data_IF_925368936841
#
_entry.id   IF_925368936841
#
_cell.length_a   1.000
_cell.length_b   1.000
_cell.length_c   1.000
_cell.angle_alpha   90.00
_cell.angle_beta   90.00
_cell.angle_gamma   90.00
#
_symmetry.space_group_name_H-M   'P 1'
#
loop_
_entity.id
_entity.type
_entity.pdbx_description
1 polymer ?
#
# COMPACT_ATOMS: atom_id res chain seq x y z
N UNK A 1 -4.15 11.27 19.69
CA UNK A 1 -3.50 9.23 19.56
C UNK A 1 -2.22 9.39 20.02
N UNK A 2 -1.61 8.89 20.78
CA UNK A 2 -0.53 8.98 21.13
C UNK A 2 -0.01 8.08 21.46
N UNK A 3 1.20 7.50 20.76
CA UNK A 3 1.92 6.52 20.56
C UNK A 3 3.30 6.81 21.98
N UNK A 4 3.22 5.25 22.41
CA UNK A 4 4.09 5.26 23.87
C UNK A 4 5.56 5.13 23.01
N UNK A 5 6.67 6.39 23.27
CA UNK A 5 7.71 5.78 23.15
C UNK A 5 8.85 5.26 24.75
N UNK A 6 9.43 4.02 24.84
CA UNK A 6 9.62 3.51 25.81
C UNK A 6 8.55 3.73 27.20
N UNK A 7 7.59 3.56 27.01
CA UNK A 7 6.35 3.47 27.76
C UNK A 7 5.68 4.43 28.11
N UNK A 8 6.78 6.06 27.87
CA UNK A 8 5.89 7.04 27.89
C UNK A 8 5.12 7.66 27.00
N UNK A 9 3.68 8.64 27.14
CA UNK A 9 3.46 8.93 26.32
C UNK A 9 4.07 9.87 24.97
N UNK A 10 4.36 9.82 23.84
CA UNK A 10 4.94 10.90 22.71
C UNK A 10 3.89 11.70 22.33
N UNK A 11 4.63 12.60 22.14
CA UNK A 11 3.63 13.90 21.26
C UNK A 11 2.44 13.51 20.26
N UNK A 12 1.67 14.12 20.53
CA UNK A 12 0.37 13.58 19.30
C UNK A 12 1.65 14.23 17.96
N UNK A 13 1.48 13.17 16.83
CA UNK A 13 1.65 13.35 15.43
C UNK A 13 0.80 13.08 14.77
N UNK A 14 0.85 13.95 13.46
CA UNK A 14 -0.41 13.63 12.36
C UNK A 14 0.05 12.66 11.20
N UNK A 15 -0.38 11.44 11.71
CA UNK A 15 -0.61 10.66 10.19
C UNK A 15 -0.81 11.44 8.73
N UNK A 16 0.51 11.23 8.10
CA UNK A 16 0.01 11.66 6.70
C UNK A 16 0.18 10.38 5.33
N UNK A 17 0.38 9.61 5.95
CA UNK A 17 0.42 7.75 4.59
C UNK A 17 0.57 6.84 5.91
N UNK A 18 -0.34 5.87 5.23
CA UNK A 18 -0.57 4.45 5.46
C UNK A 18 -1.62 4.28 6.62
N UNK A 19 -1.78 3.07 6.88
CA UNK A 19 -3.23 2.45 7.70
C UNK A 19 -2.69 2.21 9.09
N UNK A 20 -3.89 2.51 10.08
CA UNK A 20 -2.97 1.96 11.31
C UNK A 20 -3.29 0.52 11.46
N UNK A 21 -2.26 -0.23 11.69
CA UNK A 21 -2.28 -1.84 12.07
C UNK A 21 -2.80 -1.97 13.53
N UNK A 22 -3.79 -2.83 13.12
CA UNK A 22 -4.80 -2.95 14.51
C UNK A 22 -5.72 -2.80 14.81
N UNK A 23 -6.33 -1.44 13.52
CA UNK A 23 -7.72 -1.02 13.59
C UNK A 23 -8.39 -2.26 12.74
N UNK A 24 -9.66 -2.78 12.73
CA UNK A 24 -10.59 -3.98 12.39
C UNK A 24 -10.67 -3.76 11.08
N UNK A 25 -10.80 -2.49 10.26
CA UNK A 25 -10.87 -2.04 9.12
C UNK A 25 -9.65 -1.49 8.15
N UNK A 26 -8.73 -1.93 8.93
CA UNK A 26 -7.53 -1.41 7.48
C UNK A 26 -6.78 -2.67 6.77
N UNK A 27 -7.12 -4.13 7.07
CA UNK A 27 -6.97 -5.36 6.39
C UNK A 27 -7.79 -4.95 5.06
N UNK A 28 -9.12 -4.75 5.17
CA UNK A 28 -10.12 -4.44 4.05
C UNK A 28 -9.60 -3.10 2.90
N UNK A 29 -9.46 -2.25 3.63
CA UNK A 29 -8.90 -0.66 3.33
C UNK A 29 -7.46 -1.18 2.32
N UNK A 30 -6.46 -1.88 2.83
CA UNK A 30 -5.17 -2.53 1.95
C UNK A 30 -5.92 -3.15 1.02
N UNK A 31 -6.80 -4.43 0.82
CA UNK A 31 -7.21 -5.14 -0.39
C UNK A 31 -8.23 -4.10 -1.20
N UNK A 32 -8.73 -2.60 -0.86
CA UNK A 32 -9.15 -2.21 -2.13
C UNK A 32 -8.48 -1.46 -2.69
N UNK A 33 -7.32 -0.85 -1.97
CA UNK A 33 -6.31 -0.02 -2.96
C UNK A 33 -5.38 -1.00 -3.55
N UNK A 34 -4.85 -2.28 -3.06
CA UNK A 34 -4.25 -3.48 -3.97
C UNK A 34 -4.79 -3.64 -5.07
N UNK A 35 -6.16 -4.00 -5.14
CA UNK A 35 -7.24 -4.23 -5.73
C UNK A 35 -7.61 -3.13 -7.21
N UNK A 36 -7.40 -1.85 -6.91
CA UNK A 36 -7.60 -0.47 -7.58
C UNK A 36 -6.65 -0.17 -8.10
N UNK A 37 -5.25 -0.14 -7.69
CA UNK A 37 -3.79 -0.33 -8.02
C UNK A 37 -3.82 -1.51 -9.35
N UNK A 38 -4.19 -2.80 -8.77
CA UNK A 38 -4.07 -3.57 -9.76
C UNK A 38 -4.46 -3.44 -11.33
N UNK A 39 -5.41 -3.05 -11.21
CA UNK A 39 -6.00 -2.54 -12.19
C UNK A 39 -6.03 -1.35 -12.77
N UNK A 40 -5.39 -0.39 -12.33
CA UNK A 40 -5.09 1.05 -12.88
C UNK A 40 -3.73 0.52 -13.68
N UNK A 41 -2.96 -0.36 -12.98
CA UNK A 41 -1.08 -1.09 -13.66
C UNK A 41 -1.76 -2.12 -15.02
N UNK A 42 -3.03 -2.54 -14.79
CA UNK A 42 -3.49 -3.27 -16.23
C UNK A 42 -4.06 -2.33 -17.51
N UNK A 43 -4.59 -1.24 -16.92
CA UNK A 43 -4.73 0.16 -18.43
C UNK A 43 -3.65 0.88 -18.33
N UNK A 44 -2.61 1.14 -17.49
CA UNK A 44 -1.37 1.53 -18.15
C UNK A 44 -0.55 0.83 -18.84
N UNK A 45 -0.25 -0.57 -18.70
CA UNK A 45 -0.13 -1.52 -19.73
C UNK A 45 -0.36 -1.66 -21.27
N UNK A 46 -1.70 -1.80 -20.97
CA UNK A 46 -2.65 -1.92 -21.94
C UNK A 46 -2.40 -0.01 -23.10
N UNK A 47 -2.02 0.60 -22.30
CA UNK A 47 -2.10 1.89 -22.67
C UNK A 47 -0.49 2.09 -23.56
N UNK A 48 0.36 1.40 -23.12
CA UNK A 48 1.85 1.40 -23.35
C UNK A 48 2.86 2.36 -22.09
N UNK A 49 2.02 3.24 -21.26
CA UNK A 49 2.23 3.64 -20.69
C UNK A 49 3.48 3.53 -19.53
N UNK A 50 3.34 2.16 -19.22
CA UNK A 50 4.19 1.16 -18.82
C UNK A 50 4.68 -0.14 -18.94
N UNK A 51 5.89 -0.54 -19.13
CA UNK A 51 6.22 -1.55 -19.81
C UNK A 51 6.94 -2.98 -18.14
N UNK A 52 5.82 -3.70 -18.08
CA UNK A 52 6.63 -4.91 -16.61
C UNK A 52 7.78 -4.83 -16.74
N UNK A 53 8.29 -5.26 -15.74
CA UNK A 53 9.76 -5.87 -15.66
C UNK A 53 9.80 -7.47 -15.34
N UNK A 54 10.54 -8.01 -15.94
CA UNK A 54 10.80 -9.82 -15.95
C UNK A 54 11.77 -10.28 -15.26
N UNK A 55 11.48 -10.30 -13.79
CA UNK A 55 12.17 -10.87 -13.06
C UNK A 55 13.35 -12.68 -13.39
N UNK A 56 12.02 -13.30 -13.60
CA UNK A 56 12.48 -14.74 -13.69
C UNK A 56 11.68 -14.88 -15.06
N UNK A 57 12.02 -16.03 -15.94
CA UNK A 57 11.32 -16.82 -17.18
C UNK A 57 9.59 -17.01 -16.70
N UNK A 58 9.11 -16.83 -15.93
CA UNK A 58 7.95 -16.92 -15.40
C UNK A 58 7.26 -16.10 -14.67
N UNK A 59 8.28 -14.87 -14.52
CA UNK A 59 7.39 -13.81 -13.53
C UNK A 59 8.01 -13.01 -13.94
N UNK A 60 6.56 -11.78 -14.37
CA UNK A 60 6.40 -10.31 -14.50
C UNK A 60 6.03 -10.00 -13.26
N UNK A 61 6.66 -8.54 -13.28
CA UNK A 61 6.27 -7.70 -12.05
C UNK A 61 6.05 -6.64 -12.72
N UNK A 62 4.52 -6.04 -12.41
CA UNK A 62 4.38 -4.75 -13.12
C UNK A 62 3.56 -4.10 -12.16
#
# INVERSE_FOLDING_TARGET
MSVLVNGSPAKDFRVARGLRQGYPLSPFLFLIVAEGLTGLMCKALANNLFHGYKVSNDILVY
#
